data_IF_990559037515
#
_entry.id   IF_990559037515
#
_cell.length_a   1.000
_cell.length_b   1.000
_cell.length_c   1.000
_cell.angle_alpha   90.00
_cell.angle_beta   90.00
_cell.angle_gamma   90.00
#
_symmetry.space_group_name_H-M   'P 1'
#
loop_
_entity.id
_entity.type
_entity.pdbx_description
1 polymer ?
#
# COMPACT_ATOMS: atom_id res chain seq x y z
N UNK A 1 17.77 -3.75 -3.26
CA UNK A 1 16.68 -3.23 -3.45
C UNK A 1 15.14 -4.24 -4.13
N UNK A 2 15.36 -4.97 -4.66
CA UNK A 2 13.96 -6.16 -5.06
C UNK A 2 14.01 -6.99 -3.91
N UNK A 3 14.77 -7.71 -3.47
CA UNK A 3 14.67 -8.27 -1.95
C UNK A 3 14.62 -8.31 -0.56
N UNK A 4 14.82 -6.52 -0.42
CA UNK A 4 13.80 -5.97 0.84
C UNK A 4 12.46 -5.48 0.20
N UNK A 5 11.81 -5.17 -0.23
CA UNK A 5 10.39 -4.91 -0.38
C UNK A 5 9.52 -5.87 -0.46
N UNK A 6 9.62 -7.29 -0.88
CA UNK A 6 8.95 -8.49 -1.36
C UNK A 6 8.30 -9.26 0.07
N UNK A 7 9.71 -9.33 0.94
CA UNK A 7 9.21 -10.02 2.00
C UNK A 7 8.64 -9.64 3.24
N UNK A 8 8.97 -7.86 3.76
CA UNK A 8 8.05 -7.47 4.50
C UNK A 8 6.57 -7.00 4.32
N UNK A 9 6.45 -6.75 2.56
CA UNK A 9 5.68 -6.98 2.19
C UNK A 9 4.39 -7.99 2.88
N UNK A 10 4.58 -8.79 2.58
CA UNK A 10 4.42 -10.33 2.82
C UNK A 10 3.67 -10.54 4.21
N UNK A 11 4.36 -10.07 4.93
CA UNK A 11 4.27 -9.82 6.34
C UNK A 11 3.03 -8.87 6.47
N UNK A 12 2.93 -7.57 6.17
CA UNK A 12 1.95 -6.58 6.01
C UNK A 12 0.77 -7.44 5.59
N UNK A 13 0.74 -8.24 4.17
CA UNK A 13 -0.36 -8.90 3.65
C UNK A 13 -1.26 -9.57 4.89
N UNK A 14 -0.10 -10.30 5.69
CA UNK A 14 -0.79 -11.15 6.94
C UNK A 14 -1.40 -10.37 7.40
N UNK A 15 -0.86 -9.35 8.30
CA UNK A 15 -0.92 -8.83 9.41
C UNK A 15 -2.22 -7.67 9.14
N UNK A 16 -2.54 -7.37 7.82
CA UNK A 16 -3.72 -6.80 7.64
C UNK A 16 -5.08 -7.59 7.62
N UNK A 17 -4.72 -8.72 6.54
CA UNK A 17 -5.56 -9.73 6.87
C UNK A 17 -6.04 -10.23 8.51
N UNK A 18 -5.55 -10.68 9.17
CA UNK A 18 -5.01 -10.62 10.58
C UNK A 18 -6.14 -10.10 11.19
N UNK A 19 -5.78 -8.77 10.80
CA UNK A 19 -6.46 -7.92 11.77
C UNK A 19 -7.59 -7.20 11.04
N UNK A 20 -8.00 -7.66 10.12
CA UNK A 20 -9.13 -7.44 9.03
C UNK A 20 -9.99 -8.46 9.70
N UNK A 21 -9.86 -9.34 9.87
CA UNK A 21 -10.82 -11.13 10.44
C UNK A 21 -11.02 -10.61 11.75
N UNK A 22 -9.85 -10.25 12.62
CA UNK A 22 -10.09 -10.21 14.04
C UNK A 22 -10.95 -9.38 14.15
N UNK A 23 -11.32 -8.28 13.55
CA UNK A 23 -11.55 -6.66 13.27
C UNK A 23 -13.32 -6.75 13.42
N UNK A 24 -12.97 -7.64 12.01
CA UNK A 24 -14.09 -7.97 11.22
C UNK A 24 -15.62 -8.38 11.56
N UNK A 25 -15.08 -9.30 12.37
CA UNK A 25 -15.81 -10.63 13.04
C UNK A 25 -16.97 -9.83 14.09
N UNK A 26 -16.48 -8.50 14.44
CA UNK A 26 -17.28 -7.65 15.48
C UNK A 26 -18.11 -6.83 14.48
N UNK A 27 -17.72 -6.04 13.44
CA UNK A 27 -18.49 -4.73 12.31
C UNK A 27 -17.61 -5.18 11.07
N UNK A 28 -18.13 -5.42 10.27
CA UNK A 28 -17.97 -5.79 8.49
C UNK A 28 -16.69 -4.72 8.41
N UNK A 29 -17.45 -3.19 8.73
CA UNK A 29 -16.50 -2.41 8.58
C UNK A 29 -15.06 -2.38 8.40
N UNK A 30 -14.73 -2.92 9.57
CA UNK A 30 -13.50 -3.32 9.79
C UNK A 30 -12.33 -3.48 8.33
N UNK A 31 -13.27 -4.11 7.63
CA UNK A 31 -12.52 -4.76 6.62
C UNK A 31 -11.90 -3.67 5.06
N UNK A 32 -12.54 -2.52 5.25
CA UNK A 32 -12.46 -1.20 4.77
C UNK A 32 -11.82 -0.17 5.75
N UNK A 33 -11.68 -0.24 7.05
CA UNK A 33 -11.10 1.06 8.50
C UNK A 33 -9.71 0.37 8.38
N UNK A 34 -9.57 -1.07 8.09
CA UNK A 34 -7.46 -1.60 8.55
C UNK A 34 -7.22 -0.86 7.19
N UNK A 35 -7.35 -1.31 5.91
CA UNK A 35 -6.71 -0.34 5.02
C UNK A 35 -6.70 0.68 4.74
N UNK A 36 -8.01 1.63 5.26
CA UNK A 36 -7.93 3.15 5.28
C UNK A 36 -6.58 3.42 6.18
N UNK A 37 -6.62 3.24 7.89
CA UNK A 37 -5.72 3.34 8.27
C UNK A 37 -4.25 2.99 8.13
N UNK A 38 -3.92 2.13 7.41
CA UNK A 38 -2.62 1.94 6.92
C UNK A 38 -2.23 2.36 5.49
N UNK A 39 -3.21 2.78 4.97
CA UNK A 39 -3.16 3.76 4.21
C UNK A 39 -2.53 5.14 4.61
N UNK A 40 -3.64 5.65 5.16
CA UNK A 40 -3.26 6.82 5.77
C UNK A 40 -1.96 7.30 6.59
N UNK A 41 -1.32 5.88 7.50
CA UNK A 41 -0.39 5.86 7.93
C UNK A 41 0.87 5.60 7.08
N UNK A 42 0.77 5.29 5.96
CA UNK A 42 1.68 5.15 5.06
C UNK A 42 2.38 6.38 4.59
N UNK A 43 1.37 7.10 4.57
CA UNK A 43 1.97 8.93 3.78
C UNK A 43 3.32 9.64 4.50
N UNK A 44 3.19 9.80 6.00
CA UNK A 44 4.14 9.95 6.77
C UNK A 44 5.71 9.27 6.15
N UNK A 45 5.37 8.09 6.42
CA UNK A 45 6.44 7.01 6.35
C UNK A 45 7.46 7.77 4.50
N UNK A 46 6.30 7.35 3.90
CA UNK A 46 6.95 7.19 2.54
C UNK A 46 7.51 8.96 2.08
N UNK A 47 6.95 10.09 2.88
CA UNK A 47 7.50 11.29 2.59
C UNK A 47 8.75 11.00 3.13
N UNK A 48 8.28 10.95 4.43
CA UNK A 48 9.89 10.84 5.45
C UNK A 48 10.93 9.76 4.59
N UNK A 49 10.81 8.88 4.36
CA UNK A 49 11.34 7.81 3.27
C UNK A 49 12.52 8.49 1.86
N UNK A 50 11.73 9.15 1.52
CA UNK A 50 11.45 10.38 0.28
C UNK A 50 12.60 11.11 0.78
N UNK A 51 12.28 11.91 1.35
CA UNK A 51 13.13 13.54 2.16
C UNK A 51 13.94 12.84 3.25
N UNK A 52 14.44 12.00 3.51
CA UNK A 52 16.07 11.57 4.24
C UNK A 52 16.97 11.68 3.69
N UNK A 53 17.56 11.89 4.16
CA UNK A 53 19.42 12.58 3.59
C UNK A 53 19.72 10.92 4.03
N UNK A 54 20.59 10.94 2.61
CA UNK A 54 21.33 9.43 2.04
C UNK A 54 22.41 9.00 3.00
N UNK A 55 22.89 10.57 3.78
CA UNK A 55 24.20 10.55 4.37
C UNK A 55 24.01 10.07 6.12
N UNK A 56 22.80 9.48 6.14
CA UNK A 56 21.96 9.23 7.65
C UNK A 56 22.59 8.02 7.60
N UNK A 57 23.43 7.21 8.29
CA UNK A 57 23.47 5.34 8.23
C UNK A 57 23.50 5.21 9.68
N UNK A 58 23.03 4.32 10.09
CA UNK A 58 23.01 3.08 11.00
C UNK A 58 24.35 2.12 11.17
N UNK A 59 24.99 1.98 12.16
CA UNK A 59 26.30 1.31 12.48
C UNK A 59 25.67 -0.07 13.12
N UNK A 60 25.45 -0.99 11.87
CA UNK A 60 25.85 -2.38 12.20
C UNK A 60 26.01 -3.14 13.34
N UNK A 61 25.34 -4.37 14.01
CA UNK A 61 25.92 -4.90 14.85
C UNK A 61 26.76 -5.93 14.29
N UNK A 62 27.80 -6.40 14.48
CA UNK A 62 28.89 -7.09 14.12
C UNK A 62 28.95 -8.22 13.25
N UNK A 63 27.84 -9.16 14.09
CA UNK A 63 27.24 -10.04 13.08
C UNK A 63 26.75 -9.69 11.58
N UNK A 64 26.73 -8.96 11.52
CA UNK A 64 26.15 -7.71 10.15
C UNK A 64 27.40 -7.39 9.23
N UNK A 65 28.13 -6.92 10.00
CA UNK A 65 29.01 -6.60 9.71
C UNK A 65 30.25 -7.39 8.92
N UNK A 66 29.62 -8.76 9.55
CA UNK A 66 30.48 -9.75 9.28
C UNK A 66 29.70 -10.93 7.81
N UNK A 67 28.67 -10.57 7.50
CA UNK A 67 27.99 -10.75 6.62
C UNK A 67 27.93 -9.84 5.40
N UNK A 68 28.74 -8.97 5.38
CA UNK A 68 29.38 -7.79 4.43
C UNK A 68 28.47 -7.04 4.42
N UNK A 69 27.29 -6.40 5.38
CA UNK A 69 26.84 -5.20 5.49
C UNK A 69 27.12 -4.07 6.94
N UNK A 70 28.11 -2.94 6.60
CA UNK A 70 28.61 -2.51 7.60
C UNK A 70 27.56 -1.33 7.89
N UNK A 71 27.35 -1.10 7.14
CA UNK A 71 25.72 0.29 7.33
C UNK A 71 24.60 -0.23 6.80
N UNK A 72 23.97 0.56 7.07
CA UNK A 72 22.50 0.53 6.59
C UNK A 72 22.10 1.85 6.37
N UNK A 73 21.53 2.55 5.29
CA UNK A 73 20.45 3.91 5.32
C UNK A 73 19.30 3.96 6.18
N UNK A 74 19.06 5.07 7.03
CA UNK A 74 17.92 5.13 7.99
C UNK A 74 16.90 5.10 6.45
N UNK A 75 16.98 5.56 5.89
CA UNK A 75 15.57 5.67 4.55
C UNK A 75 15.23 3.77 4.62
N UNK A 76 16.39 3.02 4.38
CA UNK A 76 16.02 1.31 4.04
C UNK A 76 15.07 1.26 5.39
N UNK A 77 14.96 1.51 6.56
CA UNK A 77 14.62 0.98 7.75
C UNK A 77 13.14 1.42 7.64
N UNK A 78 12.73 2.57 7.06
CA UNK A 78 11.77 3.48 6.98
C UNK A 78 10.68 2.72 5.61
N UNK A 79 11.82 2.41 4.63
CA UNK A 79 11.08 1.66 3.56
C UNK A 79 10.62 0.35 3.79
N UNK A 80 11.26 -0.43 5.12
CA UNK A 80 10.86 -1.69 5.44
C UNK A 80 9.24 -1.60 6.58
N UNK A 81 9.23 -0.60 6.89
CA UNK A 81 8.09 -0.27 7.76
C UNK A 81 6.89 0.23 6.50
N UNK A 82 7.56 1.13 5.78
CA UNK A 82 6.55 1.31 4.41
C UNK A 82 5.78 0.13 4.28
N UNK A 83 6.63 -0.62 3.14
CA UNK A 83 6.83 -2.09 2.65
C UNK A 83 5.28 -3.01 3.71
N UNK A 84 5.88 -3.26 4.83
CA UNK A 84 4.41 -3.80 5.89
C UNK A 84 3.74 -3.13 5.78
N UNK A 85 3.39 -2.35 5.96
CA UNK A 85 1.80 -1.13 6.18
C UNK A 85 1.51 -1.26 4.64
N UNK A 86 2.28 -0.58 3.78
CA UNK A 86 1.46 -0.56 1.78
C UNK A 86 1.15 -2.03 1.76
N UNK A 87 1.63 -3.25 2.09
CA UNK A 87 1.08 -4.82 2.22
C UNK A 87 -0.17 -4.81 2.75
N UNK A 88 -0.48 -4.20 4.14
CA UNK A 88 -1.40 -4.59 4.66
C UNK A 88 -2.87 -4.17 4.15
N UNK A 89 -2.66 -3.40 3.38
CA UNK A 89 -4.12 -3.19 2.15
C UNK A 89 -4.62 -4.18 1.57
N UNK A 90 -3.73 -4.85 1.31
CA UNK A 90 -4.04 -6.13 -0.02
C UNK A 90 -5.10 -7.15 0.48
N UNK A 91 -4.86 -7.75 1.21
CA UNK A 91 -5.71 -8.93 1.74
C UNK A 91 -7.20 -8.00 2.13
N UNK A 92 -7.17 -7.41 2.84
CA UNK A 92 -8.57 -6.81 3.63
C UNK A 92 -9.56 -6.20 2.58
N UNK A 93 -8.92 -5.56 1.29
CA UNK A 93 -9.44 -4.81 0.13
C UNK A 93 -9.77 -6.36 -0.71
N UNK A 94 -8.89 -7.30 -0.67
CA UNK A 94 -9.39 -8.28 -2.08
C UNK A 94 -10.53 -8.91 -1.40
N UNK A 95 -10.55 -9.12 0.32
CA UNK A 95 -11.62 -10.14 1.19
C UNK A 95 -13.13 -9.26 0.71
N UNK A 96 -12.92 -8.21 0.76
CA UNK A 96 -14.31 -6.88 0.62
C UNK A 96 -14.68 -6.80 -1.39
N UNK A 97 -14.20 -7.02 -1.92
CA UNK A 97 -14.37 -7.13 -3.03
C UNK A 97 -15.29 -8.60 -3.13
N UNK A 98 -14.28 -9.76 -3.06
CA UNK A 98 -15.10 -10.83 -3.25
C UNK A 98 -16.19 -11.01 -2.38
N UNK A 99 -16.34 -10.41 -0.90
CA UNK A 99 -17.43 -10.08 0.12
C UNK A 99 -18.67 -9.98 -1.02
N UNK A 100 -18.22 -8.62 -1.49
CA UNK A 100 -19.84 -7.91 -1.84
C UNK A 100 -20.29 -8.77 -3.24
N UNK A 101 -19.44 -9.35 -3.96
CA UNK A 101 -19.65 -9.75 -5.00
C UNK A 101 -20.18 -11.35 -5.08
N UNK A 102 -21.14 -11.43 -6.02
CA UNK A 102 -22.17 -12.28 -5.91
C UNK A 102 -21.87 -13.92 -5.91
N UNK A 103 -21.84 -15.05 -5.33
CA UNK A 103 -20.89 -16.59 -5.52
C UNK A 103 -20.13 -16.95 -7.01
N UNK A 104 -21.03 -16.53 -7.53
CA UNK A 104 -20.77 -17.11 -9.48
C UNK A 104 -20.23 -15.72 -9.65
N UNK A 105 -20.05 -14.59 -8.92
CA UNK A 105 -19.08 -13.57 -9.90
C UNK A 105 -17.50 -13.27 -9.19
N UNK A 106 -17.43 -13.81 -8.59
CA UNK A 106 -16.62 -13.54 -7.31
C UNK A 106 -15.18 -13.93 -8.49
N UNK A 107 -14.75 -14.68 -8.70
CA UNK A 107 -13.69 -14.35 -9.63
C UNK A 107 -13.39 -12.95 -10.63
N UNK A 108 -14.58 -13.57 -11.06
CA UNK A 108 -15.01 -11.85 -12.44
C UNK A 108 -14.22 -10.74 -12.17
N UNK A 109 -14.90 -10.18 -10.94
CA UNK A 109 -14.70 -8.96 -9.90
C UNK A 109 -13.36 -8.95 -8.99
N UNK A 110 -12.82 -10.58 -8.84
CA UNK A 110 -11.57 -9.98 -8.66
C UNK A 110 -10.21 -10.08 -9.94
N UNK A 111 -10.40 -10.28 -11.14
CA UNK A 111 -10.29 -10.18 -12.38
C UNK A 111 -9.73 -8.89 -12.94
N UNK A 112 -11.03 -8.63 -12.62
CA UNK A 112 -11.39 -6.45 -13.37
C UNK A 112 -10.32 -5.90 -12.33
N UNK A 113 -10.78 -6.26 -10.80
CA UNK A 113 -10.02 -5.42 -10.21
C UNK A 113 -8.35 -5.57 -10.44
N UNK A 114 -7.78 -6.56 -10.39
CA UNK A 114 -6.38 -6.98 -10.79
C UNK A 114 -6.58 -6.58 -11.63
N UNK A 115 -6.90 -6.56 -13.41
CA UNK A 115 -6.79 -5.75 -14.60
C UNK A 115 -6.44 -4.22 -14.23
N UNK A 116 -7.50 -3.61 -13.53
CA UNK A 116 -7.62 -2.16 -13.65
C UNK A 116 -6.20 -2.13 -12.76
N UNK A 117 -6.03 -2.85 -11.27
CA UNK A 117 -4.82 -2.29 -10.47
C UNK A 117 -3.42 -2.08 -11.27
N UNK A 118 -3.10 -3.26 -11.88
CA UNK A 118 -2.51 -3.60 -13.06
C UNK A 118 -2.26 -2.24 -14.30
N UNK A 119 -3.27 -2.00 -14.94
CA UNK A 119 -3.09 -1.04 -15.56
C UNK A 119 -2.93 0.17 -15.30
N UNK A 120 -3.61 0.84 -14.32
CA UNK A 120 -3.73 1.95 -14.02
C UNK A 120 -2.63 2.13 -12.52
N UNK A 121 -2.40 0.89 -11.92
CA UNK A 121 -1.30 1.19 -10.79
C UNK A 121 0.06 0.94 -11.56
N UNK A 122 0.37 0.55 -12.05
CA UNK A 122 1.27 -0.31 -12.65
C UNK A 122 2.19 0.14 -14.01
N UNK A 123 0.96 0.49 -14.99
CA UNK A 123 1.47 0.85 -16.38
C UNK A 123 1.49 2.50 -16.53
N UNK A 124 0.21 3.01 -16.03
CA UNK A 124 0.05 4.87 -15.40
C UNK A 124 1.24 5.12 -14.39
N UNK A 125 0.92 4.44 -13.83
CA UNK A 125 2.00 5.51 -12.37
C UNK A 125 3.33 5.82 -12.52
N UNK A 126 4.40 5.21 -13.34
CA UNK A 126 5.43 5.33 -13.89
C UNK A 126 5.96 6.36 -14.51
N UNK A 127 4.65 6.46 -15.66
CA UNK A 127 4.59 7.15 -16.99
C UNK A 127 4.06 8.83 -16.40
N UNK A 128 3.19 8.78 -15.02
CA UNK A 128 2.84 9.94 -14.74
C UNK A 128 3.93 10.75 -13.87
N UNK A 129 5.13 9.84 -13.08
CA UNK A 129 6.22 10.08 -12.69
C UNK A 129 7.27 10.87 -13.33
N UNK A 130 7.08 10.14 -14.65
CA UNK A 130 8.35 10.58 -15.52
C UNK A 130 7.87 11.49 -16.08
N UNK A 131 6.73 12.20 -16.39
CA UNK A 131 5.87 13.55 -17.46
C UNK A 131 6.31 14.59 -15.93
N UNK A 132 6.01 14.18 -14.52
CA UNK A 132 6.18 15.19 -13.77
C UNK A 132 7.75 15.22 -13.32
N UNK A 133 8.68 14.48 -13.97
CA UNK A 133 9.90 14.19 -13.30
C UNK A 133 10.61 14.99 -14.50
N UNK A 134 10.02 15.11 -15.54
CA UNK A 134 10.37 15.97 -16.89
C UNK A 134 9.99 17.59 -16.39
N UNK A 135 8.87 17.92 -16.45
CA UNK A 135 8.97 19.47 -15.74
C UNK A 135 9.44 20.03 -14.82
N UNK A 136 9.65 18.99 -14.08
CA UNK A 136 10.75 19.47 -12.94
C UNK A 136 12.10 19.34 -12.92
N UNK A 137 12.70 18.84 -14.10
CA UNK A 137 13.95 19.03 -14.37
C UNK A 137 14.64 20.52 -14.50
N UNK A 138 13.80 21.51 -14.93
CA UNK A 138 14.44 22.77 -15.42
C UNK A 138 14.57 22.98 -14.03
N UNK A 139 13.95 23.02 -12.68
CA UNK A 139 14.05 23.83 -11.25
C UNK A 139 15.14 22.82 -10.72
N UNK A 140 15.04 21.92 -10.61
CA UNK A 140 15.13 20.57 -9.60
C UNK A 140 16.12 20.00 -9.82
N UNK A 141 17.01 19.93 -11.22
CA UNK A 141 17.69 19.21 -11.54
C UNK A 141 18.04 17.47 -11.08
N UNK A 142 18.63 17.30 -10.46
CA UNK A 142 19.36 16.10 -9.75
C UNK A 142 18.09 15.61 -9.21
N UNK A 143 17.53 16.50 -8.40
CA UNK A 143 16.68 15.70 -7.29
C UNK A 143 15.08 16.09 -7.96
N UNK A 144 15.04 16.39 -9.29
CA UNK A 144 13.56 15.89 -10.02
C UNK A 144 12.76 14.67 -9.63
N UNK A 145 13.24 14.04 -9.82
CA UNK A 145 12.62 12.59 -9.42
C UNK A 145 12.19 12.65 -8.36
N UNK A 146 12.98 12.89 -7.11
CA UNK A 146 13.05 12.96 -6.07
C UNK A 146 11.24 13.72 -5.43
N UNK A 147 11.45 14.69 -6.14
CA UNK A 147 10.09 15.76 -5.60
C UNK A 147 9.16 15.39 -6.92
N UNK A 148 9.58 14.81 -7.88
CA UNK A 148 7.96 14.02 -8.48
C UNK A 148 7.25 12.93 -7.66
N UNK A 149 8.53 12.23 -7.05
CA UNK A 149 7.75 11.24 -6.61
C UNK A 149 7.05 11.46 -5.24
N UNK A 150 7.17 12.88 -4.27
CA UNK A 150 5.96 12.88 -3.55
C UNK A 150 4.79 13.24 -4.21
N UNK A 151 4.22 13.45 -5.55
CA UNK A 151 3.27 13.48 -5.93
C UNK A 151 2.28 12.40 -5.60
N UNK A 152 2.95 11.29 -6.12
CA UNK A 152 1.89 9.95 -5.86
C UNK A 152 2.01 9.31 -3.97
N UNK A 153 2.66 10.13 -3.51
CA UNK A 153 2.48 9.75 -2.54
C UNK A 153 1.38 10.34 -1.64
N UNK A 154 0.27 11.38 -2.40
CA UNK A 154 -0.70 11.46 -1.74
C UNK A 154 -2.26 10.84 -2.20
N UNK A 155 -1.69 9.43 -3.10
CA UNK A 155 -2.89 8.67 -3.56
C UNK A 155 -3.55 7.80 -2.19
N UNK A 156 -2.50 7.47 -1.58
CA UNK A 156 -2.79 6.66 -0.47
C UNK A 156 -4.20 7.49 0.37
N UNK A 157 -3.95 8.62 0.82
CA UNK A 157 -5.00 9.68 1.23
C UNK A 157 -6.70 9.61 0.77
N UNK A 158 -6.28 9.83 -0.82
CA UNK A 158 -7.38 9.61 -1.15
C UNK A 158 -8.44 8.04 -1.30
N UNK A 159 -7.13 7.27 -1.60
CA UNK A 159 -7.48 5.51 -1.50
C UNK A 159 -8.40 5.92 0.20
N UNK A 160 -7.70 6.36 1.24
CA UNK A 160 -8.35 6.12 2.22
C UNK A 160 -9.68 6.46 2.93
N UNK A 161 -9.60 8.02 2.27
CA UNK A 161 -10.84 8.54 2.29
C UNK A 161 -12.33 7.73 1.69
N UNK A 162 -11.70 7.29 0.67
CA UNK A 162 -12.61 6.59 -0.84
C UNK A 162 -13.07 4.89 0.55
N UNK A 163 -11.95 4.07 0.79
CA UNK A 163 -12.19 3.15 2.37
C UNK A 163 -13.25 3.58 2.98
N UNK A 164 -13.08 4.93 3.66
CA UNK A 164 -13.98 4.93 5.24
C UNK A 164 -15.55 5.80 4.63
N UNK A 165 -15.53 6.34 3.41
CA UNK A 165 -16.43 6.32 2.38
C UNK A 165 -17.43 4.88 2.54
N UNK A 166 -16.72 4.20 2.05
CA UNK A 166 -16.98 3.00 1.23
C UNK A 166 -17.48 1.76 2.58
N UNK A 167 -16.76 1.81 3.78
CA UNK A 167 -17.23 0.78 4.55
C UNK A 167 -18.43 1.36 5.35
N UNK A 168 -19.45 2.35 5.16
CA UNK A 168 -20.66 2.69 5.43
C UNK A 168 -21.49 1.57 4.77
N UNK A 169 -21.46 1.20 3.39
CA UNK A 169 -21.82 0.32 2.88
C UNK A 169 -22.04 -0.72 2.83
N UNK A 170 -20.70 -1.43 3.58
CA UNK A 170 -20.14 -2.61 3.36
C UNK A 170 -21.04 -3.94 3.58
N UNK A 171 -21.73 -3.32 4.88
CA UNK A 171 -22.42 -4.14 5.50
C UNK A 171 -23.90 -4.45 4.78
N UNK A 172 -24.60 -3.56 4.58
CA UNK A 172 -25.66 -3.32 3.44
C UNK A 172 -25.78 -4.22 1.76
N UNK A 173 -24.07 -4.32 1.17
CA UNK A 173 -23.62 -4.77 0.53
C UNK A 173 -23.49 -6.66 0.51
N UNK A 174 -22.78 -6.61 1.56
CA UNK A 174 -22.58 -7.77 2.29
C UNK A 174 -23.63 -8.86 2.47
N UNK A 175 -24.94 -8.32 2.98
CA UNK A 175 -26.49 -8.89 2.95
C UNK A 175 -27.15 -8.83 1.61
N UNK A 176 -26.95 -8.27 0.30
CA UNK A 176 -27.55 -7.94 -0.52
C UNK A 176 -26.77 -9.25 -1.29
N UNK A 177 -25.24 -9.41 -1.34
CA UNK A 177 -24.59 -10.33 -1.73
C UNK A 177 -25.07 -11.75 -1.56
N UNK A 178 -25.10 -11.54 -0.07
CA UNK A 178 -25.85 -13.27 0.01
C UNK A 178 -27.35 -13.04 -0.02
N UNK A 179 -28.28 -12.53 -0.23
CA UNK A 179 -29.28 -12.44 -0.45
C UNK A 179 -29.33 -13.31 -2.18
N UNK A 180 -28.99 -12.72 -3.11
CA UNK A 180 -28.80 -13.28 -4.66
C UNK A 180 -28.16 -14.55 -4.55
N UNK A 181 -27.65 -14.86 -3.62
CA UNK A 181 -26.72 -16.52 -3.40
C UNK A 181 -27.86 -17.25 -2.97
N UNK A 182 -28.78 -16.92 -2.50
CA UNK A 182 -30.01 -18.18 -2.27
C UNK A 182 -30.78 -18.46 -3.28
#
# INVERSE_FOLDING_TARGET
YFLTAPLPSMFGIFLGGWFADRLGARDPRWYLWVPAVGQFLSVPILTTFLLWDEKDLIPMPEFMVAAGLPTLPVALVWGLFGSIIGGAFTAPFMSTIQGVAPLRMRAFASAVSTQVTTVVGHAAGPLVVGMIAHDFSERFGADALRYSLLVPTLTPLLAAVVCLFGARYVPADLERARAMDR
#
